data_IF_540271862677
#
_entry.id   IF_540271862677
#
_cell.length_a   1.000
_cell.length_b   1.000
_cell.length_c   1.000
_cell.angle_alpha   90.00
_cell.angle_beta   90.00
_cell.angle_gamma   90.00
#
_symmetry.space_group_name_H-M   'P 1'
#
loop_
_entity.id
_entity.type
_entity.pdbx_description
1 polymer ?
#
# COMPACT_ATOMS: atom_id res chain seq x y z
N UNK A 1 -5.58 17.63 11.72
CA UNK A 1 -4.44 17.52 10.58
C UNK A 1 -3.41 16.29 10.53
N UNK A 2 -3.36 15.42 10.24
CA UNK A 2 -2.64 13.93 10.33
C UNK A 2 -1.16 14.51 9.64
N UNK A 3 -0.65 14.12 10.94
CA UNK A 3 1.26 14.06 10.63
C UNK A 3 1.29 12.91 9.48
N UNK A 4 2.50 12.96 8.60
CA UNK A 4 3.14 12.48 7.93
C UNK A 4 3.16 10.78 8.76
N UNK A 5 3.53 10.77 10.00
CA UNK A 5 3.61 9.33 10.66
C UNK A 5 2.59 8.80 11.16
N UNK A 6 1.45 9.25 11.44
CA UNK A 6 0.42 8.99 11.61
C UNK A 6 -0.52 8.66 10.49
N UNK A 7 -0.22 9.18 9.26
CA UNK A 7 -0.89 8.13 8.01
C UNK A 7 -0.17 7.30 7.97
N UNK A 8 1.41 7.44 7.86
CA UNK A 8 2.21 5.71 7.50
C UNK A 8 1.92 4.75 8.33
N UNK A 9 1.47 4.80 9.59
CA UNK A 9 0.99 4.30 10.59
C UNK A 9 -0.54 3.54 10.07
N UNK A 10 -1.24 4.03 9.55
CA UNK A 10 -3.07 3.88 9.43
C UNK A 10 -2.42 3.18 7.78
N UNK A 11 -1.39 3.39 7.01
CA UNK A 11 -1.66 3.04 5.96
C UNK A 11 -0.64 1.29 6.47
N UNK A 12 0.24 1.48 6.82
CA UNK A 12 0.77 0.13 7.06
C UNK A 12 -0.11 -0.84 7.83
N UNK A 13 -1.21 -0.64 8.58
CA UNK A 13 -2.15 -1.41 9.24
C UNK A 13 -3.30 -2.48 8.06
N UNK A 14 -3.62 -0.85 7.13
CA UNK A 14 -4.21 -1.39 6.15
C UNK A 14 -3.28 -1.96 5.10
N UNK A 15 -2.46 -2.24 4.98
CA UNK A 15 -1.43 -3.38 4.11
C UNK A 15 -1.59 -4.46 4.78
N UNK A 16 -1.12 -4.41 6.17
CA UNK A 16 -1.25 -5.82 6.65
C UNK A 16 -2.45 -6.59 6.66
N UNK A 17 -3.58 -5.78 6.76
CA UNK A 17 -4.98 -6.45 6.65
C UNK A 17 -5.49 -6.82 5.15
N UNK A 18 -4.77 -6.03 4.43
CA UNK A 18 -5.21 -6.15 2.80
C UNK A 18 -4.48 -7.57 2.44
N UNK A 19 -3.32 -7.76 3.29
CA UNK A 19 -1.95 -9.31 3.01
C UNK A 19 -3.10 -10.12 3.60
N UNK A 20 -3.73 -10.14 4.45
CA UNK A 20 -4.31 -10.90 5.73
C UNK A 20 -5.36 -11.41 4.58
N UNK A 21 -6.44 -10.68 3.88
CA UNK A 21 -7.63 -10.70 3.39
C UNK A 21 -7.51 -11.75 2.14
N UNK A 22 -6.20 -12.05 1.38
CA UNK A 22 -5.98 -12.44 0.65
C UNK A 22 -7.14 -12.26 -0.63
N UNK A 23 -7.29 -10.81 -0.74
CA UNK A 23 -8.31 -10.43 -1.85
C UNK A 23 -7.37 -9.71 -2.57
N UNK A 24 -8.02 -9.67 -3.92
CA UNK A 24 -7.54 -8.30 -5.10
C UNK A 24 -7.84 -7.18 -4.42
N UNK A 25 -6.86 -6.01 -5.10
CA UNK A 25 -7.18 -4.78 -4.60
C UNK A 25 -8.32 -4.28 -5.07
N UNK A 26 -9.26 -4.25 -6.43
CA UNK A 26 -10.73 -4.05 -5.97
C UNK A 26 -11.70 -4.38 -5.42
N UNK A 27 -12.04 -5.48 -4.74
CA UNK A 27 -12.49 -6.38 -3.84
C UNK A 27 -12.07 -5.57 -2.53
N UNK A 28 -11.23 -5.51 -2.14
CA UNK A 28 -11.03 -5.15 -1.01
C UNK A 28 -11.07 -3.63 -0.96
N UNK A 29 -10.88 -2.97 -1.52
CA UNK A 29 -10.97 -1.35 -1.63
C UNK A 29 -12.48 -1.28 -1.53
N UNK A 30 -12.92 -2.54 -2.18
CA UNK A 30 -14.76 -2.05 -1.64
C UNK A 30 -14.97 -2.52 -0.81
N UNK A 31 -15.19 -3.50 -0.10
CA UNK A 31 -15.21 -3.59 1.16
C UNK A 31 -14.83 -2.74 2.25
N UNK A 32 -13.60 -2.02 1.85
CA UNK A 32 -13.17 -1.29 3.22
C UNK A 32 -13.08 0.00 3.00
N UNK A 33 -14.14 0.53 1.78
CA UNK A 33 -14.14 2.15 1.54
C UNK A 33 -12.58 2.79 1.29
N UNK A 34 -11.93 1.74 0.36
CA UNK A 34 -10.06 2.41 0.28
C UNK A 34 -10.40 3.02 -1.18
N UNK A 35 -9.84 3.98 -1.58
CA UNK A 35 -9.60 4.62 -3.01
C UNK A 35 -8.37 3.40 -3.28
N UNK A 36 -9.44 2.53 -4.41
CA UNK A 36 -8.08 2.05 -5.24
C UNK A 36 -6.83 2.36 -5.69
N UNK A 37 -6.14 3.36 -6.04
CA UNK A 37 -5.39 4.68 -6.93
C UNK A 37 -4.76 4.45 -5.41
N UNK A 38 -5.03 4.73 -4.16
CA UNK A 38 -4.57 5.19 -2.83
C UNK A 38 -3.41 3.68 -2.43
N UNK A 39 -4.20 2.70 -2.38
CA UNK A 39 -3.83 1.57 -1.94
C UNK A 39 -2.87 0.96 -3.06
N UNK A 40 -3.03 1.00 -4.05
CA UNK A 40 -1.12 1.03 -4.94
C UNK A 40 -0.18 1.86 -4.75
N UNK A 41 -0.92 3.16 -4.49
CA UNK A 41 0.21 4.14 -4.35
C UNK A 41 1.53 3.76 -3.26
N UNK A 42 0.17 3.29 -2.09
CA UNK A 42 0.96 2.96 -0.98
C UNK A 42 1.64 1.44 -0.85
N UNK A 43 0.86 0.57 -1.99
CA UNK A 43 1.65 -1.01 -1.78
C UNK A 43 3.46 -0.38 -2.91
N UNK A 44 3.38 0.33 -4.08
CA UNK A 44 4.43 1.09 -4.45
C UNK A 44 5.16 1.49 -3.55
N UNK A 45 4.75 2.43 -2.95
CA UNK A 45 5.97 3.35 -1.67
C UNK A 45 6.47 2.00 -0.74
N UNK A 46 6.04 1.26 -0.13
CA UNK A 46 6.08 0.34 0.59
C UNK A 46 7.32 -0.77 -0.26
N UNK A 47 7.10 -0.78 -1.31
CA UNK A 47 8.15 -1.69 -2.04
C UNK A 47 9.51 -0.93 -2.25
N UNK A 48 9.28 0.44 -2.93
CA UNK A 48 10.14 1.11 -2.72
C UNK A 48 11.36 1.48 -1.72
N UNK A 49 10.35 1.52 -0.70
CA UNK A 49 11.35 1.51 0.66
C UNK A 49 12.10 0.35 0.97
N UNK A 50 10.98 -0.99 0.72
CA UNK A 50 12.05 -2.18 0.94
C UNK A 50 13.36 -2.48 0.16
N UNK A 51 13.20 -1.94 -1.16
CA UNK A 51 14.11 -2.08 -2.26
C UNK A 51 15.44 -1.11 -2.36
N UNK A 52 15.54 -0.05 -1.40
CA UNK A 52 16.68 1.48 -1.16
C UNK A 52 18.01 0.54 -0.57
N UNK A 53 19.06 0.14 -1.34
CA UNK A 53 19.16 0.09 -3.03
C UNK A 53 19.74 -0.84 -3.49
N UNK A 54 19.29 -1.74 -4.71
CA UNK A 54 19.43 -2.32 -5.45
C UNK A 54 18.10 -2.00 -7.15
N UNK A 55 18.63 -0.83 -7.67
CA UNK A 55 18.47 -1.32 -9.21
C UNK A 55 17.13 -1.43 -9.68
N UNK A 56 16.91 -0.23 -10.22
CA UNK A 56 16.05 0.00 -11.59
C UNK A 56 15.45 -1.55 -12.25
N UNK A 57 14.38 -2.02 -11.80
CA UNK A 57 13.47 -2.64 -13.00
C UNK A 57 12.20 -1.84 -13.33
N UNK A 58 12.32 -1.34 -14.77
CA UNK A 58 12.40 -1.44 -15.52
C UNK A 58 11.63 -2.72 -16.46
N UNK A 59 10.65 -2.16 -16.83
CA UNK A 59 9.87 -2.68 -18.03
C UNK A 59 8.41 -4.31 -17.11
N UNK A 60 7.34 -4.38 -17.73
CA UNK A 60 6.78 -4.19 -19.17
C UNK A 60 5.88 -3.75 -19.17
#
# INVERSE_FOLDING_TARGET
MMTKEELRLEWAERLAAFKESGLSVPKWCAANDVKTHQLRYWLRKTEERKQAPAMLHGCL
#
